data_IF_321139184449
#
_entry.id   IF_321139184449
#
_cell.length_a   1.000
_cell.length_b   1.000
_cell.length_c   1.000
_cell.angle_alpha   90.00
_cell.angle_beta   90.00
_cell.angle_gamma   90.00
#
_symmetry.space_group_name_H-M   'P 1'
#
loop_
_entity.id
_entity.type
_entity.pdbx_description
1 polymer ?
#
# COMPACT_ATOMS: atom_id res chain seq x y z
N UNK A 1 8.48 6.21 -6.58
CA UNK A 1 7.73 5.95 -5.26
C UNK A 1 6.63 4.61 -5.57
N UNK A 2 6.32 4.52 -5.90
CA UNK A 2 5.02 3.62 -5.94
C UNK A 2 5.90 2.22 -6.14
N UNK A 3 7.11 2.03 -7.75
CA UNK A 3 7.81 0.65 -7.42
C UNK A 3 8.79 0.81 -6.72
N UNK A 4 8.92 1.60 -5.91
CA UNK A 4 9.83 1.22 -4.28
C UNK A 4 9.31 0.99 -3.14
N UNK A 5 7.92 1.52 -2.95
CA UNK A 5 7.40 0.70 -1.80
C UNK A 5 7.24 -0.32 -2.24
N UNK A 6 6.71 -1.41 -3.47
CA UNK A 6 6.57 -2.34 -3.96
C UNK A 6 7.70 -3.45 -4.12
N UNK A 7 8.70 -2.60 -4.76
CA UNK A 7 9.89 -3.77 -5.36
C UNK A 7 11.08 -3.91 -4.20
N UNK A 8 11.14 -2.66 -3.48
CA UNK A 8 12.32 -2.43 -1.79
C UNK A 8 11.87 -3.18 -1.10
N UNK A 9 10.20 -3.10 -1.18
CA UNK A 9 9.98 -4.23 0.39
C UNK A 9 9.51 -3.06 1.17
N UNK A 10 9.74 -1.79 1.40
CA UNK A 10 9.92 -0.93 2.26
C UNK A 10 9.14 -0.80 3.58
N UNK A 11 8.09 -1.31 3.44
CA UNK A 11 6.78 -1.31 4.12
C UNK A 11 6.95 -2.66 4.96
N UNK A 12 7.65 -3.88 4.52
CA UNK A 12 8.03 -5.63 5.12
C UNK A 12 8.64 -4.98 6.40
N UNK A 13 7.62 -5.41 7.29
CA UNK A 13 8.63 -5.36 8.68
C UNK A 13 8.17 -4.71 9.51
N UNK A 14 7.56 -3.15 9.00
CA UNK A 14 7.14 -1.88 9.60
C UNK A 14 6.04 -2.13 10.43
N UNK A 15 5.65 -1.40 11.70
CA UNK A 15 4.35 -1.18 12.05
C UNK A 15 3.42 -0.49 12.02
N UNK A 16 2.01 -0.53 11.35
CA UNK A 16 0.75 0.02 11.42
C UNK A 16 1.14 1.71 11.22
N UNK A 17 1.97 2.38 12.55
CA UNK A 17 2.60 3.46 12.90
C UNK A 17 3.54 3.79 11.53
N UNK A 18 4.45 3.65 11.91
CA UNK A 18 5.56 3.62 10.58
C UNK A 18 5.01 3.60 8.99
N UNK A 19 3.83 2.99 8.73
CA UNK A 19 3.29 2.66 7.53
C UNK A 19 2.71 3.90 7.32
N UNK A 20 1.85 4.18 8.15
CA UNK A 20 1.05 5.58 7.87
C UNK A 20 1.58 6.82 8.08
N UNK A 21 2.94 6.95 8.38
CA UNK A 21 3.95 8.05 8.27
C UNK A 21 4.27 8.15 7.11
N UNK A 22 4.74 7.08 6.08
CA UNK A 22 5.51 6.79 4.73
C UNK A 22 4.33 6.59 3.57
N UNK A 23 2.72 6.48 4.00
CA UNK A 23 1.87 6.38 2.82
C UNK A 23 0.56 6.62 3.53
N UNK A 24 0.65 7.17 4.74
CA UNK A 24 -0.82 7.96 5.01
C UNK A 24 -1.76 6.56 5.49
N UNK A 25 -2.59 7.45 6.20
CA UNK A 25 -3.95 5.85 6.45
C UNK A 25 -5.08 5.88 5.98
N UNK A 26 -5.05 7.13 4.57
CA UNK A 26 -6.24 6.98 3.78
C UNK A 26 -7.11 5.96 3.82
N UNK A 27 -8.11 6.51 4.95
CA UNK A 27 -9.12 5.90 5.46
C UNK A 27 -8.86 4.40 5.93
N UNK A 28 -8.04 3.69 6.10
CA UNK A 28 -7.48 2.41 6.64
C UNK A 28 -7.94 2.51 8.21
N UNK A 29 -8.55 0.91 8.98
CA UNK A 29 -8.66 1.10 10.19
C UNK A 29 -7.62 0.38 10.65
N UNK A 30 -6.53 1.18 12.19
CA UNK A 30 -5.67 0.07 13.10
C UNK A 30 -5.76 -1.20 13.37
N UNK A 31 -7.47 -1.08 13.33
CA UNK A 31 -7.73 -2.53 13.83
C UNK A 31 -7.93 -3.80 12.44
N UNK A 32 -8.15 -3.42 11.21
CA UNK A 32 -7.45 -4.10 10.07
C UNK A 32 -6.07 -4.57 9.86
N UNK A 33 -6.01 -5.61 9.58
CA UNK A 33 -5.25 -6.78 9.03
C UNK A 33 -5.05 -6.75 7.74
N UNK A 34 -5.27 -6.06 6.97
CA UNK A 34 -5.05 -5.37 5.60
C UNK A 34 -5.53 -4.34 5.28
N UNK A 35 -4.69 -3.08 4.65
CA UNK A 35 -4.53 -2.06 3.86
C UNK A 35 -4.33 -1.96 2.47
N UNK A 36 -5.50 -0.73 2.65
CA UNK A 36 -5.82 -1.03 0.54
C UNK A 36 -5.01 0.55 0.39
N UNK A 37 -3.82 0.67 -0.84
CA UNK A 37 -3.47 2.05 -0.93
C UNK A 37 -3.88 2.08 -2.33
N UNK A 38 -4.37 3.27 -2.47
CA UNK A 38 -4.43 3.91 -4.36
C UNK A 38 -3.05 4.62 -4.67
N UNK A 39 -2.28 4.02 -5.40
CA UNK A 39 -1.38 4.48 -5.68
C UNK A 39 -1.66 4.80 -7.76
N UNK A 40 -1.47 6.28 -7.56
CA UNK A 40 -1.84 6.50 -9.05
C UNK A 40 -1.46 7.83 -9.73
N UNK A 41 -0.65 8.01 -11.07
CA UNK A 41 -0.11 9.25 -11.39
C UNK A 41 -1.13 9.76 -11.78
N UNK A 42 -2.33 10.74 -12.22
CA UNK A 42 -2.55 11.25 -13.46
C UNK A 42 -1.21 12.39 -14.41
N UNK A 43 -0.99 11.63 -15.33
CA UNK A 43 -0.72 12.59 -16.70
C UNK A 43 -1.60 11.99 -17.54
N UNK A 44 -2.50 12.75 -18.07
CA UNK A 44 -3.10 13.12 -19.56
C UNK A 44 -3.89 11.68 -19.98
N UNK A 45 -4.86 11.38 -19.62
CA UNK A 45 -6.28 10.64 -20.45
C UNK A 45 -6.68 8.97 -19.97
N UNK A 46 -5.03 8.49 -19.78
CA UNK A 46 -5.35 7.05 -19.00
C UNK A 46 -5.45 6.53 -17.62
N UNK A 47 -6.10 6.43 -16.96
CA UNK A 47 -6.32 5.75 -15.48
C UNK A 47 -5.11 4.63 -15.26
N UNK A 48 -3.98 4.54 -15.21
CA UNK A 48 -3.64 3.32 -14.38
C UNK A 48 -3.37 3.24 -12.77
N UNK A 49 -4.50 3.02 -12.63
CA UNK A 49 -4.92 3.29 -10.56
C UNK A 49 -4.33 1.73 -10.64
N UNK A 50 -3.25 2.00 -10.03
CA UNK A 50 -2.03 0.65 -9.27
C UNK A 50 -3.27 1.02 -7.91
N UNK A 51 -3.12 -0.30 -7.32
CA UNK A 51 -3.91 -0.72 -6.15
C UNK A 51 -2.38 -1.61 -5.57
N UNK A 52 -2.12 -0.99 -4.27
CA UNK A 52 -1.15 -2.03 -3.37
C UNK A 52 -2.29 -2.07 -1.92
N UNK A 53 -1.89 -3.80 -1.81
CA UNK A 53 -2.69 -4.07 -0.90
C UNK A 53 -1.22 -4.48 0.24
N UNK A 54 -1.77 -4.07 1.17
CA UNK A 54 -0.71 -4.49 2.64
C UNK A 54 -0.74 -5.23 3.62
N UNK A 55 -0.73 -6.01 4.09
CA UNK A 55 -1.00 -7.49 4.87
C UNK A 55 -0.30 -7.51 6.08
N UNK A 56 -1.37 -7.14 7.19
CA UNK A 56 0.04 -7.35 8.44
C UNK A 56 -0.31 -8.39 9.56
N UNK A 57 0.34 -8.95 10.01
CA UNK A 57 0.54 -9.83 10.91
C UNK A 57 1.39 -9.83 12.21
N UNK A 58 0.83 -10.20 13.44
CA UNK A 58 0.90 -9.74 14.85
C UNK A 58 1.77 -8.26 14.93
N UNK A 59 0.80 -6.99 14.13
CA UNK A 59 1.07 -5.67 14.25
C UNK A 59 2.41 -5.35 13.58
N UNK A 60 2.86 -5.91 12.61
CA UNK A 60 3.74 -5.32 11.38
C UNK A 60 3.19 -5.98 10.17
N UNK A 61 3.89 -5.51 9.29
CA UNK A 61 3.59 -5.41 7.46
C UNK A 61 4.43 -6.88 7.24
N UNK A 62 3.74 -7.97 6.95
CA UNK A 62 3.85 -9.36 6.32
C UNK A 62 4.52 -9.43 5.01
N UNK A 63 3.24 -9.04 4.16
CA UNK A 63 3.25 -8.90 2.88
C UNK A 63 2.71 -7.87 2.28
N UNK A 64 3.76 -7.40 1.25
CA UNK A 64 3.06 -6.05 0.14
C UNK A 64 2.87 -6.65 -1.54
N UNK A 65 1.40 -6.81 -2.02
CA UNK A 65 1.59 -7.58 -2.94
C UNK A 65 0.52 -5.68 -3.87
N UNK A 66 0.82 -5.89 -5.71
CA UNK A 66 0.39 -5.19 -6.15
C UNK A 66 -0.77 -5.48 -6.83
N UNK A 67 -2.20 -4.79 -6.41
CA UNK A 67 -3.55 -5.17 -7.27
C UNK A 67 -3.30 -4.40 -8.48
N UNK A 68 -3.27 -5.91 -9.70
CA UNK A 68 -3.78 -4.96 -10.84
C UNK A 68 -5.36 -4.67 -11.04
N UNK A 69 -5.97 -3.35 -11.63
CA UNK A 69 -6.68 -2.88 -11.98
C UNK A 69 -7.73 -4.21 -12.56
N UNK A 70 -8.41 -5.03 -12.55
CA UNK A 70 -9.46 -5.64 -13.44
C UNK A 70 -9.67 -5.09 -14.57
N UNK A 71 -9.71 -5.62 -15.68
CA UNK A 71 -9.77 -4.97 -17.00
C UNK A 71 -11.65 -4.76 -16.85
#
# INVERSE_FOLDING_TARGET
>A
MEDDLINNKLLVGKTKAEVVQIVGLEGNELKSDSWRYFMGKKPGFTFESSQIEVNYKDGKVETVGRMKPTD
#
